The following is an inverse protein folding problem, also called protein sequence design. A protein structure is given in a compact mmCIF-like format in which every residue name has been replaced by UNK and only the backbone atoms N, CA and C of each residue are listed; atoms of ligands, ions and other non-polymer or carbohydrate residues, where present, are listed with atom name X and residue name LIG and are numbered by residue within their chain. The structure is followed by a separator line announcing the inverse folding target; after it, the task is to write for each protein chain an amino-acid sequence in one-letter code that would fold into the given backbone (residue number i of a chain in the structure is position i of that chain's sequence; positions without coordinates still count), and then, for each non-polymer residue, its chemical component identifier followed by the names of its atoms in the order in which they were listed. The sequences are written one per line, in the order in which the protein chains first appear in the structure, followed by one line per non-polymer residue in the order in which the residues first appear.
data_IF_843908107036
#
_entry.id   IF_843908107036
#
_cell.length_a   1.000
_cell.length_b   1.000
_cell.length_c   1.000
_cell.angle_alpha   90.00
_cell.angle_beta   90.00
_cell.angle_gamma   90.00
#
_symmetry.space_group_name_H-M   'P 1'
#
loop_
_entity.id
_entity.type
_entity.pdbx_description
1 polymer ?
#
# COMPACT_ATOMS: atom_id res chain seq x y z
N UNK A 1 -55.14 -9.81 71.14
CA UNK A 1 -54.79 -8.31 70.80
C UNK A 1 -53.33 -8.33 70.24
N UNK A 2 -53.11 -7.51 68.81
CA UNK A 2 -51.61 -7.90 68.33
C UNK A 2 -51.37 -6.09 68.98
N UNK A 3 -50.37 -6.21 69.34
CA UNK A 3 -49.51 -4.72 70.34
C UNK A 3 -48.74 -4.46 68.95
N UNK A 4 -49.17 -3.50 68.25
CA UNK A 4 -47.74 -3.01 66.52
C UNK A 4 -47.60 -1.92 67.49
N UNK A 5 -46.38 -2.05 67.76
CA UNK A 5 -44.92 -1.38 68.34
C UNK A 5 -44.68 -0.41 67.11
N UNK A 6 -45.30 0.93 67.20
CA UNK A 6 -45.14 2.27 66.15
C UNK A 6 -43.16 2.60 66.74
N UNK A 7 -42.38 2.30 65.55
CA UNK A 7 -40.91 2.83 65.10
C UNK A 7 -41.13 4.29 64.98
N UNK A 8 -40.72 4.73 66.15
CA UNK A 8 -40.28 6.27 65.58
C UNK A 8 -39.09 6.30 64.34
N UNK A 9 -39.55 7.00 63.75
CA UNK A 9 -38.60 7.44 62.67
C UNK A 9 -37.92 8.48 63.23
N UNK A 10 -36.48 8.34 63.95
CA UNK A 10 -35.70 9.70 63.86
C UNK A 10 -35.43 10.23 62.64
N UNK A 11 -35.92 11.77 62.57
CA UNK A 11 -35.37 12.68 61.27
C UNK A 11 -34.22 12.84 61.44
N UNK A 12 -33.53 13.18 60.07
CA UNK A 12 -32.43 13.22 59.69
C UNK A 12 -31.97 14.77 60.24
N UNK A 13 -30.81 15.11 61.08
CA UNK A 13 -30.12 16.12 61.91
C UNK A 13 -29.77 16.76 59.78
N UNK A 14 -29.46 18.09 59.50
CA UNK A 14 -29.18 19.11 59.06
C UNK A 14 -27.70 18.77 58.69
N UNK A 15 -26.97 18.89 59.76
CA UNK A 15 -25.79 18.27 59.77
C UNK A 15 -25.07 17.03 58.93
N UNK A 16 -25.70 16.14 59.19
CA UNK A 16 -25.71 14.99 58.62
C UNK A 16 -26.07 14.74 56.91
N UNK A 17 -27.48 15.99 56.88
CA UNK A 17 -27.24 16.12 55.38
C UNK A 17 -26.18 16.48 54.71
N UNK A 18 -25.84 17.62 55.46
CA UNK A 18 -24.30 18.22 54.91
C UNK A 18 -23.52 17.54 54.44
N UNK A 19 -23.14 16.59 55.62
CA UNK A 19 -21.49 15.66 55.67
C UNK A 19 -22.16 14.45 54.39
N UNK A 20 -23.43 13.84 54.35
CA UNK A 20 -23.47 13.17 53.12
C UNK A 20 -23.50 13.47 52.48
N UNK A 21 -23.93 14.81 51.58
CA UNK A 21 -24.16 15.68 50.50
C UNK A 21 -22.24 15.83 50.11
N UNK A 22 -21.50 16.41 51.08
CA UNK A 22 -20.21 16.31 51.06
C UNK A 22 -19.94 14.78 50.24
N UNK A 23 -19.79 14.04 50.94
CA UNK A 23 -18.84 12.58 50.56
C UNK A 23 -19.66 12.52 49.63
N UNK A 24 -20.91 12.20 49.24
CA UNK A 24 -21.66 11.75 48.12
C UNK A 24 -21.06 12.86 46.49
N UNK A 25 -21.00 14.69 47.00
CA UNK A 25 -19.84 14.53 45.78
C UNK A 25 -18.56 14.31 45.91
N UNK A 26 -17.68 14.12 46.79
CA UNK A 26 -16.36 13.65 46.78
C UNK A 26 -16.07 12.04 46.17
N UNK A 27 -17.44 11.37 46.10
CA UNK A 27 -17.25 9.97 45.32
C UNK A 27 -17.77 10.17 44.26
N UNK A 28 -18.35 11.36 43.76
CA UNK A 28 -18.93 11.41 42.46
C UNK A 28 -17.74 12.20 41.79
N UNK A 29 -17.27 12.73 41.84
CA UNK A 29 -15.85 13.12 41.96
C UNK A 29 -14.76 12.21 41.18
N UNK A 30 -14.49 11.63 42.32
CA UNK A 30 -13.76 10.27 42.05
C UNK A 30 -14.18 9.53 41.12
N UNK A 31 -15.40 8.87 40.76
CA UNK A 31 -16.34 8.32 39.59
C UNK A 31 -15.67 8.81 38.50
N UNK A 32 -16.11 10.27 38.27
CA UNK A 32 -16.29 11.08 36.95
C UNK A 32 -14.66 10.83 36.66
N UNK A 33 -13.94 11.26 37.72
CA UNK A 33 -12.52 11.23 37.07
C UNK A 33 -11.84 9.82 36.52
N UNK A 34 -12.27 8.42 37.13
CA UNK A 34 -12.09 7.28 36.75
C UNK A 34 -12.58 6.85 35.39
N UNK A 35 -14.02 7.11 34.99
CA UNK A 35 -14.92 7.32 33.93
C UNK A 35 -13.58 7.96 32.93
N UNK A 36 -13.44 8.71 32.74
CA UNK A 36 -12.86 9.85 31.67
C UNK A 36 -11.48 9.37 31.51
N UNK A 37 -10.96 9.30 32.57
CA UNK A 37 -9.43 8.54 32.12
C UNK A 37 -9.39 7.11 31.62
N UNK A 38 -10.07 6.14 32.39
CA UNK A 38 -10.99 5.06 31.53
C UNK A 38 -11.21 4.86 30.14
N UNK A 39 -12.13 5.75 29.91
CA UNK A 39 -12.43 6.43 28.29
C UNK A 39 -11.50 7.00 27.25
N UNK A 40 -10.66 7.95 27.92
CA UNK A 40 -9.86 8.56 27.55
C UNK A 40 -8.76 6.90 26.86
N UNK A 41 -8.25 6.32 27.57
CA UNK A 41 -7.50 5.29 27.67
C UNK A 41 -8.01 4.36 26.58
N UNK A 42 -9.17 3.89 26.28
CA UNK A 42 -9.58 3.25 25.69
C UNK A 42 -9.57 4.14 23.63
N UNK A 43 -10.20 5.11 24.08
CA UNK A 43 -9.93 5.75 22.68
C UNK A 43 -8.47 5.68 21.98
N UNK A 44 -7.57 6.06 23.05
CA UNK A 44 -6.15 5.41 22.82
C UNK A 44 -6.16 4.26 22.46
N UNK A 45 -6.37 3.34 23.07
CA UNK A 45 -5.88 1.90 22.25
C UNK A 45 -6.68 1.27 21.13
N UNK A 46 -7.71 2.07 20.81
CA UNK A 46 -8.40 1.72 19.75
C UNK A 46 -7.88 2.54 18.78
N UNK A 47 -7.11 3.69 18.85
CA UNK A 47 -6.46 4.34 17.52
C UNK A 47 -5.06 3.88 17.71
N UNK A 48 -4.59 3.34 18.31
CA UNK A 48 -2.87 2.37 18.24
C UNK A 48 -3.60 1.17 17.59
N UNK A 49 -4.58 0.30 17.97
CA UNK A 49 -4.93 -0.45 17.03
C UNK A 49 -5.42 -0.46 16.16
N UNK A 50 -5.80 0.46 15.05
CA UNK A 50 -6.45 0.37 14.38
C UNK A 50 -5.14 1.18 13.27
N UNK A 51 -3.93 2.39 13.42
CA UNK A 51 -2.84 2.28 13.47
C UNK A 51 -2.59 0.80 12.81
N UNK A 52 -2.14 0.03 13.78
CA UNK A 52 -1.36 -1.34 13.65
C UNK A 52 -2.22 -2.50 12.09
N UNK A 53 -3.58 -2.58 12.81
CA UNK A 53 -3.91 -3.09 11.38
C UNK A 53 -3.75 -2.58 10.23
N UNK A 54 -3.85 -1.00 9.62
CA UNK A 54 -3.66 -0.19 8.47
C UNK A 54 -2.58 -0.77 8.20
N UNK A 55 -1.11 -0.54 8.93
CA UNK A 55 0.27 -0.90 9.04
C UNK A 55 0.17 -2.25 8.12
N UNK A 56 -0.07 -3.53 9.02
CA UNK A 56 -0.35 -4.94 8.37
C UNK A 56 -0.88 -4.97 7.06
N UNK A 57 -1.94 -4.49 6.97
CA UNK A 57 -2.54 -4.12 5.64
C UNK A 57 -1.71 -3.84 4.33
N UNK A 58 -1.13 -2.41 4.49
CA UNK A 58 -0.13 -2.16 4.09
C UNK A 58 0.54 -3.14 3.40
N UNK A 59 1.60 -3.18 4.50
CA UNK A 59 2.58 -4.33 4.57
C UNK A 59 2.38 -5.64 3.63
N UNK A 60 1.28 -6.10 3.73
CA UNK A 60 0.69 -7.27 3.28
C UNK A 60 0.34 -7.02 2.05
N UNK A 61 -0.22 -6.05 1.17
CA UNK A 61 -0.64 -5.79 0.04
C UNK A 61 0.55 -5.55 -1.06
N UNK A 62 1.26 -4.83 -0.43
CA UNK A 62 2.84 -3.97 -1.35
C UNK A 62 3.55 -5.89 -1.24
N UNK A 63 3.59 -6.15 -0.59
CA UNK A 63 4.37 -7.82 0.05
C UNK A 63 3.66 -8.28 -1.18
N UNK A 64 2.78 -8.68 -0.98
CA UNK A 64 1.99 -9.97 -2.03
C UNK A 64 2.55 -9.15 -3.65
N UNK A 65 1.94 -8.19 -4.04
CA UNK A 65 2.11 -7.67 -5.13
C UNK A 65 4.29 -7.38 -5.41
N UNK A 66 4.99 -7.46 -4.99
CA UNK A 66 6.13 -7.59 -5.24
C UNK A 66 6.59 -9.10 -5.12
N UNK A 67 5.70 -9.64 -4.40
CA UNK A 67 6.36 -11.53 -4.80
C UNK A 67 5.84 -12.05 -6.16
N UNK A 68 5.04 -11.20 -6.46
CA UNK A 68 4.48 -11.56 -7.88
C UNK A 68 4.88 -10.49 -9.01
N UNK A 69 5.79 -9.63 -8.87
CA UNK A 69 6.19 -8.70 -9.81
C UNK A 69 7.11 -9.84 -10.63
N UNK A 70 6.77 -9.58 -11.83
CA UNK A 70 7.35 -10.14 -13.02
C UNK A 70 6.53 -11.85 -13.56
N UNK A 71 5.22 -12.06 -12.91
CA UNK A 71 4.82 -13.01 -13.12
C UNK A 71 3.66 -12.82 -13.81
N UNK A 72 4.20 -13.50 -15.22
CA UNK A 72 2.96 -13.43 -16.65
C UNK A 72 2.64 -14.53 -16.85
N UNK A 73 2.42 -15.75 -15.97
CA UNK A 73 1.43 -17.03 -16.11
C UNK A 73 2.21 -17.88 -16.87
N UNK A 74 2.56 -18.47 -17.39
CA UNK A 74 3.21 -19.44 -18.03
C UNK A 74 4.42 -18.76 -19.40
N UNK A 75 4.41 -17.45 -19.55
CA UNK A 75 5.27 -16.90 -19.99
C UNK A 75 6.62 -16.85 -19.40
N UNK A 76 7.64 -17.34 -19.76
CA UNK A 76 8.93 -17.16 -18.95
C UNK A 76 9.73 -16.17 -19.92
N UNK A 77 9.28 -15.59 -20.30
CA UNK A 77 9.82 -14.34 -21.50
C UNK A 77 9.09 -13.05 -21.80
N UNK A 78 9.24 -12.57 -20.75
CA UNK A 78 8.27 -10.98 -21.17
C UNK A 78 8.42 -10.10 -22.63
N UNK A 79 9.55 -10.42 -23.10
CA UNK A 79 9.77 -9.99 -24.63
C UNK A 79 8.58 -10.82 -25.41
N UNK A 80 8.12 -11.88 -25.58
CA UNK A 80 7.66 -12.29 -26.63
C UNK A 80 5.77 -11.59 -26.30
N UNK A 81 5.90 -10.52 -25.82
CA UNK A 81 4.13 -10.34 -25.22
C UNK A 81 4.62 -8.59 -26.20
N UNK A 82 3.30 -9.49 -27.25
CA UNK A 82 2.54 -8.10 -27.86
C UNK A 82 1.34 -7.97 -27.60
N UNK A 83 0.80 -6.94 -28.14
CA UNK A 83 -0.30 -5.94 -27.77
C UNK A 83 -1.31 -5.91 -28.85
N UNK A 84 -2.49 -6.11 -28.87
CA UNK A 84 -3.68 -6.02 -29.67
C UNK A 84 -3.69 -4.52 -30.13
N UNK A 85 -3.95 -3.83 -31.59
CA UNK A 85 -3.63 -2.96 -31.57
C UNK A 85 -5.44 -1.70 -31.54
N UNK A 86 -6.34 -2.60 -30.86
CA UNK A 86 -7.55 -1.93 -30.01
C UNK A 86 -7.09 -1.86 -28.51
N UNK A 87 -5.84 -2.00 -28.30
CA UNK A 87 -5.74 -1.45 -26.87
C UNK A 87 -5.68 -0.67 -26.42
N UNK A 88 -6.53 0.07 -25.90
CA UNK A 88 -6.07 1.76 -25.22
C UNK A 88 -6.76 1.68 -23.86
N UNK A 89 -5.23 2.17 -23.56
CA UNK A 89 -5.90 2.46 -21.41
C UNK A 89 -6.33 4.19 -21.71
N UNK A 90 -6.99 4.35 -21.02
CA UNK A 90 -7.77 5.72 -20.15
C UNK A 90 -6.82 6.21 -19.14
N UNK A 91 -6.10 6.97 -19.36
CA UNK A 91 -4.76 7.29 -18.43
C UNK A 91 -3.83 6.41 -17.97
N UNK A 92 -3.03 6.31 -19.13
CA UNK A 92 -1.74 5.36 -19.35
C UNK A 92 -0.74 6.05 -18.35
N UNK A 93 -0.10 5.20 -17.49
CA UNK A 93 0.85 5.77 -16.17
C UNK A 93 1.73 6.31 -16.88
N UNK A 94 2.66 6.09 -18.21
CA UNK A 94 3.15 6.16 -18.96
C UNK A 94 4.29 7.37 -18.40
N UNK A 95 5.78 8.18 -18.70
CA UNK A 95 6.20 9.66 -19.24
C UNK A 95 5.89 10.09 -20.38
N UNK A 96 5.67 11.19 -19.97
CA UNK A 96 5.15 12.17 -21.69
C UNK A 96 6.26 11.87 -22.72
N UNK A 97 4.98 10.92 -23.83
CA UNK A 97 5.43 11.16 -25.08
C UNK A 97 5.27 9.25 -25.13
N UNK A 98 5.54 8.83 -24.06
CA UNK A 98 5.75 6.96 -24.04
C UNK A 98 4.15 6.30 -23.91
N UNK A 99 3.46 6.81 -25.08
CA UNK A 99 2.25 5.62 -25.41
C UNK A 99 2.05 4.05 -25.08
N UNK A 100 1.25 3.49 -24.91
CA UNK A 100 0.90 2.31 -23.92
C UNK A 100 2.26 1.82 -23.16
N UNK A 101 2.81 2.50 -22.44
CA UNK A 101 3.46 1.87 -21.06
C UNK A 101 3.60 1.19 -20.00
N UNK A 102 1.74 0.73 -19.79
CA UNK A 102 1.24 0.14 -18.82
C UNK A 102 1.60 -1.24 -19.31
N UNK A 103 1.72 -1.46 -20.43
CA UNK A 103 1.36 -2.54 -22.25
C UNK A 103 2.87 -3.06 -21.87
N UNK A 104 3.70 -2.13 -21.53
CA UNK A 104 5.27 -3.08 -21.97
C UNK A 104 5.70 -3.81 -21.26
N UNK A 105 6.02 -4.73 -21.64
CA UNK A 105 7.05 -5.28 -20.20
C UNK A 105 8.37 -5.26 -20.61
N UNK A 106 8.76 -4.79 -21.73
CA UNK A 106 10.18 -4.60 -22.21
C UNK A 106 10.58 -2.80 -22.41
N UNK A 107 11.44 -2.35 -21.97
CA UNK A 107 11.76 -0.87 -22.83
C UNK A 107 12.25 -1.45 -24.08
N UNK A 108 12.23 -0.14 -24.82
CA UNK A 108 12.00 -0.45 -26.16
C UNK A 108 14.14 0.24 -26.60
N UNK A 109 15.16 -0.79 -26.72
CA UNK A 109 16.07 -0.91 -27.33
C UNK A 109 17.14 -1.20 -25.95
N UNK A 110 16.62 -1.55 -24.66
CA UNK A 110 17.52 -2.61 -24.13
C UNK A 110 17.24 -3.66 -23.47
N UNK A 111 15.89 -4.55 -24.03
CA UNK A 111 15.67 -5.77 -23.73
C UNK A 111 15.12 -5.87 -22.27
N UNK A 112 15.01 -5.36 -21.41
CA UNK A 112 15.08 -4.98 -19.98
C UNK A 112 13.37 -5.20 -19.84
N UNK A 113 13.31 -5.70 -18.82
CA UNK A 113 11.85 -6.06 -18.20
C UNK A 113 11.17 -5.00 -17.38
N UNK A 114 10.93 -3.94 -17.51
CA UNK A 114 9.60 -3.01 -16.84
C UNK A 114 8.79 -3.75 -15.66
N UNK A 115 9.33 -4.80 -15.10
CA UNK A 115 8.02 -5.45 -14.40
C UNK A 115 7.64 -4.90 -12.82
N UNK A 116 9.22 -4.52 -12.65
CA UNK A 116 9.88 -3.45 -11.56
C UNK A 116 10.28 -2.45 -11.26
N UNK A 117 9.93 -1.49 -10.93
CA UNK A 117 10.19 0.04 -10.89
C UNK A 117 10.09 0.65 -9.62
N UNK A 118 11.26 1.72 -9.51
CA UNK A 118 11.26 2.29 -8.20
C UNK A 118 11.78 3.45 -8.60
N UNK A 119 10.89 4.46 -7.51
CA UNK A 119 11.87 5.94 -7.52
C UNK A 119 11.76 6.09 -5.64
N UNK A 120 13.02 6.35 -5.53
CA UNK A 120 13.84 6.14 -4.08
C UNK A 120 13.46 7.40 -3.62
N UNK A 121 12.56 7.64 -2.78
CA UNK A 121 12.75 8.89 -1.91
C UNK A 121 12.46 10.33 -2.91
N UNK A 122 11.04 10.11 -3.44
CA UNK A 122 9.98 10.76 -4.30
C UNK A 122 10.05 11.51 -4.20
N UNK A 123 9.62 12.61 -5.09
CA UNK A 123 9.32 14.28 -5.34
C UNK A 123 7.99 14.43 -5.86
N UNK A 124 7.17 15.25 -5.88
CA UNK A 124 6.08 15.25 -6.80
C UNK A 124 6.58 15.16 -8.12
N UNK A 125 7.74 16.33 -8.55
CA UNK A 125 8.10 16.19 -9.59
C UNK A 125 8.97 15.41 -10.75
N UNK A 126 9.82 14.21 -9.83
CA UNK A 126 10.33 13.04 -9.90
C UNK A 126 9.50 12.12 -10.52
N UNK A 127 7.84 11.69 -9.67
CA UNK A 127 7.01 11.66 -10.09
C UNK A 127 5.83 11.55 -11.19
N UNK A 128 5.70 12.39 -11.33
CA UNK A 128 5.23 13.41 -12.27
C UNK A 128 5.79 12.81 -13.73
N UNK A 129 7.13 13.04 -13.77
CA UNK A 129 7.76 12.65 -14.78
C UNK A 129 8.33 11.60 -15.84
N UNK A 130 8.35 10.47 -14.19
CA UNK A 130 8.24 9.06 -14.88
C UNK A 130 6.80 8.70 -14.64
N UNK A 131 5.62 9.27 -14.38
CA UNK A 131 3.99 8.53 -13.99
C UNK A 131 3.25 9.82 -14.78
N UNK A 132 2.43 9.87 -15.87
CA UNK A 132 1.54 10.87 -16.13
C UNK A 132 0.28 10.92 -15.55
N UNK A 133 -0.01 9.74 -14.66
CA UNK A 133 -1.22 9.68 -14.11
C UNK A 133 -1.01 10.45 -12.69
N UNK A 134 -0.23 11.14 -11.83
CA UNK A 134 -0.04 11.39 -11.04
C UNK A 134 -0.48 13.10 -11.55
N UNK A 135 -1.36 13.54 -10.54
CA UNK A 135 -1.54 14.71 -10.72
C UNK A 135 -0.79 15.52 -9.59
N UNK A 136 -0.21 17.03 -10.12
CA UNK A 136 0.69 17.55 -9.44
C UNK A 136 -0.14 17.65 -7.53
N UNK A 137 0.79 17.17 -6.55
CA UNK A 137 0.71 17.69 -5.86
C UNK A 137 0.01 16.81 -4.78
N UNK A 138 -0.10 15.60 -5.03
CA UNK A 138 -0.81 14.65 -4.20
C UNK A 138 0.13 13.14 -3.65
N UNK A 139 1.57 13.59 -3.93
CA UNK A 139 2.62 12.70 -3.23
C UNK A 139 3.00 13.01 -1.69
N UNK A 140 3.06 12.42 -0.82
CA UNK A 140 4.01 12.96 0.01
C UNK A 140 5.76 12.80 -0.46
N UNK A 141 6.22 13.45 -0.36
CA UNK A 141 7.70 13.94 -0.56
C UNK A 141 8.36 13.09 0.09
N UNK A 142 9.67 12.47 -0.35
CA UNK A 142 10.37 12.03 0.32
C UNK A 142 10.16 10.54 0.74
N UNK A 143 8.85 9.99 0.07
CA UNK A 143 8.69 8.60 0.22
C UNK A 143 8.86 7.88 -1.34
N UNK A 144 8.85 6.64 -1.13
CA UNK A 144 8.88 5.97 -2.29
C UNK A 144 8.24 5.47 -2.96
N UNK A 145 8.38 5.44 -4.46
CA UNK A 145 6.97 5.31 -5.51
C UNK A 145 7.49 3.45 -5.88
N UNK A 146 6.51 2.60 -5.99
CA UNK A 146 6.69 1.37 -6.43
C UNK A 146 5.81 0.84 -7.83
N UNK A 147 6.15 0.64 -8.74
CA UNK A 147 5.72 0.02 -10.31
C UNK A 147 5.85 -1.04 -10.25
N UNK A 148 4.66 -1.88 -10.14
CA UNK A 148 4.58 -3.20 -10.21
C UNK A 148 4.02 -3.94 -11.51
N UNK A 149 4.53 -4.48 -12.46
CA UNK A 149 3.76 -5.23 -13.48
C UNK A 149 3.43 -6.94 -13.55
N UNK A 150 2.01 -7.49 -13.15
CA UNK A 150 2.34 -8.85 -13.39
C UNK A 150 0.54 -8.97 -13.47
N UNK A 151 0.67 -10.23 -14.00
CA UNK A 151 -1.03 -11.01 -13.85
C UNK A 151 -1.20 -11.54 -12.53
N UNK A 152 -2.84 -11.93 -12.97
CA UNK A 152 -3.41 -12.62 -11.85
C UNK A 152 -2.69 -13.66 -11.19
N UNK A 153 -2.57 -14.18 -10.15
CA UNK A 153 -2.62 -15.82 -10.09
C UNK A 153 -3.38 -17.20 -10.83
N UNK A 154 -4.44 -16.85 -11.10
CA UNK A 154 -5.38 -17.62 -11.96
C UNK A 154 -5.70 -17.48 -13.35
N UNK A 155 -6.22 -18.31 -13.97
CA UNK A 155 -6.80 -18.02 -15.62
C UNK A 155 -8.50 -17.33 -15.00
N UNK A 156 -8.58 -16.50 -15.92
CA UNK A 156 -9.70 -15.74 -15.81
C UNK A 156 -10.76 -16.51 -16.53
N UNK A 157 -11.85 -17.11 -16.47
CA UNK A 157 -13.21 -17.89 -16.82
C UNK A 157 -13.83 -16.81 -17.11
N UNK A 158 -13.50 -15.79 -17.20
CA UNK A 158 -15.24 -14.39 -17.78
C UNK A 158 -14.11 -13.45 -18.00
N UNK A 159 -14.26 -12.80 -19.55
CA UNK A 159 -13.54 -11.46 -19.53
C UNK A 159 -14.92 -10.22 -19.52
N UNK A 160 -14.27 -9.53 -18.39
CA UNK A 160 -14.77 -8.38 -18.48
C UNK A 160 -14.45 -7.02 -19.64
N UNK A 161 -15.44 -6.31 -19.77
CA UNK A 161 -14.98 -5.61 -20.58
C UNK A 161 -14.26 -4.20 -20.81
N UNK A 162 -14.47 -4.03 -19.19
CA UNK A 162 -13.31 -3.21 -18.25
C UNK A 162 -11.96 -3.54 -18.00
N UNK A 163 -11.76 -4.94 -18.45
CA UNK A 163 -10.18 -5.55 -17.89
C UNK A 163 -9.23 -5.21 -19.11
N UNK A 164 -8.11 -5.66 -18.36
CA UNK A 164 -6.90 -5.93 -19.57
C UNK A 164 -6.52 -7.15 -19.41
N UNK A 165 -5.96 -8.12 -20.10
CA UNK A 165 -5.46 -9.66 -20.44
C UNK A 165 -4.91 -9.96 -20.83
N UNK A 166 -3.73 -11.02 -20.59
CA UNK A 166 -3.08 -11.20 -21.15
C UNK A 166 -3.43 -12.76 -21.54
N UNK A 167 -3.78 -13.39 -23.00
CA UNK A 167 -3.34 -14.33 -23.70
C UNK A 167 -2.14 -15.28 -24.13
N UNK A 168 -2.11 -16.09 -23.47
CA UNK A 168 -0.87 -17.05 -23.72
C UNK A 168 -1.21 -18.74 -23.49
N UNK A 169 0.02 -19.11 -24.53
CA UNK A 169 0.31 -20.39 -24.65
C UNK A 169 1.47 -20.61 -23.88
N UNK A 170 2.31 -20.44 -23.43
CA UNK A 170 3.45 -20.76 -22.68
C UNK A 170 4.66 -20.43 -23.32
N UNK A 171 4.57 -19.77 -24.81
CA UNK A 171 5.70 -19.06 -25.77
C UNK A 171 5.16 -17.64 -26.17
N UNK A 172 4.37 -17.42 -26.42
CA UNK A 172 3.38 -16.02 -26.85
C UNK A 172 2.32 -15.70 -26.29
N UNK A 173 3.15 -14.50 -26.15
CA UNK A 173 1.34 -14.00 -25.40
C UNK A 173 1.15 -12.24 -25.92
N UNK A 174 -0.08 -12.06 -25.80
CA UNK A 174 -0.59 -10.84 -26.33
C UNK A 174 -1.42 -10.60 -25.00
N UNK A 175 -1.81 -9.21 -25.07
CA UNK A 175 -2.17 -7.91 -24.58
C UNK A 175 -3.71 -7.93 -24.89
N UNK A 176 -4.76 -7.73 -24.56
CA UNK A 176 -6.19 -7.27 -24.63
C UNK A 176 -6.84 -6.41 -23.99
N UNK A 177 -7.85 -5.87 -24.54
CA UNK A 177 -9.13 -5.38 -23.34
C UNK A 177 -10.24 -6.51 -23.34
N UNK A 178 -10.80 -6.38 -22.25
CA UNK A 178 -11.69 -7.33 -22.22
C UNK A 178 -12.64 -7.91 -23.40
N UNK A 179 -12.77 -7.49 -24.94
CA UNK A 179 -13.55 -8.16 -25.61
C UNK A 179 -12.62 -8.95 -26.23
N UNK A 180 -12.63 -10.26 -26.71
CA UNK A 180 -11.75 -11.17 -27.11
C UNK A 180 -11.05 -10.61 -28.90
N UNK A 181 -9.45 -10.95 -28.33
CA UNK A 181 -8.74 -9.62 -29.72
C UNK A 181 -9.10 -9.97 -30.85
N UNK A 182 -9.69 -9.12 -31.79
CA UNK A 182 -10.48 -9.45 -33.11
C UNK A 182 -9.69 -9.69 -34.39
N UNK A 183 -8.31 -8.91 -34.11
CA UNK A 183 -7.12 -9.86 -34.75
C UNK A 183 -5.79 -9.63 -33.88
N UNK A 184 -5.53 -10.63 -33.10
CA UNK A 184 -4.08 -10.62 -32.43
C UNK A 184 -3.53 -10.62 -33.35
N UNK A 185 -2.09 -9.50 -33.61
CA UNK A 185 -0.88 -9.52 -34.14
C UNK A 185 -0.24 -10.56 -34.19
N UNK A 186 -0.16 -11.65 -33.60
CA UNK A 186 0.23 -13.08 -33.42
C UNK A 186 -1.04 -13.78 -32.69
N UNK A 187 -1.60 -14.96 -33.87
CA UNK A 187 -2.70 -16.19 -33.12
C UNK A 187 -1.69 -16.77 -32.29
N UNK A 188 -2.33 -16.64 -30.97
CA UNK A 188 -2.02 -17.96 -29.90
C UNK A 188 -2.87 -19.30 -30.49
N UNK A 189 -2.01 -19.96 -30.47
CA UNK A 189 -2.20 -21.47 -30.63
C UNK A 189 -2.75 -21.94 -29.60
N UNK A 190 -3.66 -23.19 -29.68
CA UNK A 190 -4.18 -23.79 -28.47
C UNK A 190 -3.22 -24.77 -28.06
N UNK A 191 -3.01 -25.31 -26.84
CA UNK A 191 -3.64 -24.96 -26.24
C UNK A 191 -3.61 -23.41 -25.13
N UNK A 192 -4.46 -22.61 -24.63
CA UNK A 192 -3.87 -21.16 -24.63
C UNK A 192 -5.34 -20.57 -23.43
N UNK A 193 -4.55 -19.73 -22.34
CA UNK A 193 -5.56 -19.38 -21.36
C UNK A 193 -5.02 -17.84 -21.39
N UNK A 194 -6.30 -16.82 -20.51
CA UNK A 194 -6.83 -15.83 -20.28
C UNK A 194 -6.45 -14.95 -18.82
N UNK A 195 -5.53 -14.63 -18.58
CA UNK A 195 -4.88 -13.94 -16.95
C UNK A 195 -5.25 -12.40 -17.13
N UNK A 196 -6.05 -11.91 -16.12
CA UNK A 196 -6.19 -10.90 -15.81
C UNK A 196 -5.26 -10.04 -15.77
N UNK A 197 -4.60 -8.93 -16.53
CA UNK A 197 -3.09 -7.61 -16.43
C UNK A 197 -3.48 -6.99 -14.91
N UNK A 198 -2.78 -6.85 -13.63
CA UNK A 198 -2.84 -6.43 -12.75
C UNK A 198 -1.32 -5.29 -12.74
N UNK A 199 -1.18 -3.92 -13.06
CA UNK A 199 0.08 -3.03 -12.80
C UNK A 199 -0.75 -2.78 -12.33
N UNK A 200 0.38 -2.09 -10.90
CA UNK A 200 0.05 -1.66 -9.83
C UNK A 200 1.11 -0.24 -9.15
N UNK A 201 1.07 1.05 -9.02
CA UNK A 201 1.69 1.74 -8.25
C UNK A 201 1.62 2.36 -7.26
N UNK A 202 2.19 1.89 -5.99
CA UNK A 202 2.46 2.05 -5.25
C UNK A 202 2.80 3.56 -4.24
N UNK A 203 2.51 4.47 -3.83
CA UNK A 203 2.40 5.61 -2.84
C UNK A 203 1.95 5.85 -1.88
N UNK A 204 2.59 6.91 -1.22
CA UNK A 204 1.73 7.64 -0.03
C UNK A 204 1.54 8.78 -0.70
N UNK A 205 -0.16 9.05 -0.55
CA UNK A 205 -0.63 10.50 -0.84
C UNK A 205 -0.81 11.28 0.52
N UNK A 206 -1.06 12.21 0.15
CA UNK A 206 -0.74 13.48 1.39
C UNK A 206 -2.30 13.51 2.14
N UNK A 207 -2.98 12.86 1.42
CA UNK A 207 -4.42 13.19 2.26
C UNK A 207 -5.26 12.15 1.79
N UNK A 208 -6.09 11.46 3.09
CA UNK A 208 -7.30 10.78 2.95
C UNK A 208 -7.96 10.77 2.12
N UNK A 209 -9.08 11.56 2.10
CA UNK A 209 -10.32 11.93 1.43
C UNK A 209 -10.37 13.47 1.00
N UNK A 210 -9.64 14.43 1.49
CA UNK A 210 -9.42 15.82 0.36
C UNK A 210 -7.87 16.49 0.89
N UNK A 211 -7.57 17.51 -0.02
CA UNK A 211 -6.04 17.73 0.17
C UNK A 211 -6.03 18.73 1.10
N UNK A 212 -5.27 18.39 2.26
CA UNK A 212 -5.24 19.13 3.29
C UNK A 212 -5.92 18.96 4.65
N UNK A 213 -6.63 17.27 4.63
CA UNK A 213 -6.98 16.79 5.60
C UNK A 213 -5.68 16.32 6.52
N UNK A 214 -4.44 16.33 5.61
CA UNK A 214 -3.01 15.69 6.77
C UNK A 214 -3.09 14.30 7.06
N UNK A 215 -3.76 13.49 6.85
CA UNK A 215 -4.28 12.31 6.71
C UNK A 215 -2.93 11.35 5.66
N UNK A 216 -1.71 10.67 6.11
CA UNK A 216 -1.21 10.29 4.62
C UNK A 216 -2.00 9.32 4.57
N UNK A 217 -1.79 8.49 3.14
CA UNK A 217 -2.30 7.32 3.19
C UNK A 217 -1.70 6.53 1.90
N UNK A 218 -1.45 5.49 2.73
CA UNK A 218 -0.82 4.35 1.25
C UNK A 218 -2.31 4.02 0.42
N UNK A 219 -1.53 4.25 -1.14
CA UNK A 219 -2.61 4.73 -2.36
C UNK A 219 -1.72 3.31 -3.53
N UNK A 220 -2.75 3.35 -4.21
CA UNK A 220 -2.24 2.55 -5.64
C UNK A 220 -2.93 3.10 -6.48
N UNK A 221 -2.16 3.49 -7.86
CA UNK A 221 -2.90 3.37 -8.95
C UNK A 221 -2.71 1.93 -9.83
N UNK A 222 -4.05 1.64 -10.03
CA UNK A 222 -4.50 0.18 -10.28
C UNK A 222 -5.46 0.34 -11.91
N UNK A 223 -4.61 -0.38 -12.60
CA UNK A 223 -5.73 -0.79 -13.58
C UNK A 223 -7.31 -1.21 -13.51
N UNK A 224 -8.05 -0.40 -13.38
CA UNK A 224 -9.58 -0.49 -13.31
C UNK A 224 -10.38 0.93 -13.72
N UNK A 225 -12.02 0.48 -14.02
CA UNK A 225 -12.75 1.62 -14.47
C UNK A 225 -13.69 0.85 -15.69
N UNK A 226 -14.25 2.21 -16.28
CA UNK A 226 -15.29 2.50 -17.36
C UNK A 226 -14.15 1.97 -18.53
N UNK A 227 -13.77 0.62 -19.48
CA UNK A 227 -12.66 0.66 -20.14
C UNK A 227 -11.33 0.37 -19.37
N UNK A 228 -9.99 0.38 -20.06
CA UNK A 228 -9.00 0.16 -18.76
C UNK A 228 -8.32 1.26 -18.62
N UNK A 229 -8.27 1.13 -17.63
CA UNK A 229 -8.28 3.07 -17.23
C UNK A 229 -7.75 2.52 -15.59
N UNK A 230 -6.03 3.92 -15.57
CA UNK A 230 -5.58 3.70 -14.16
C UNK A 230 -6.59 4.82 -13.06
N UNK A 231 -6.61 4.20 -12.27
CA UNK A 231 -7.55 5.05 -11.23
C UNK A 231 -7.03 4.93 -9.57
N UNK A 232 -6.74 5.96 -9.19
CA UNK A 232 -6.51 5.50 -7.50
C UNK A 232 -7.07 4.93 -6.55
N UNK A 233 -6.61 3.84 -6.00
CA UNK A 233 -7.13 3.36 -5.04
C UNK A 233 -6.63 3.08 -3.50
N UNK A 234 -7.17 3.86 -2.32
CA UNK A 234 -6.62 3.52 -1.49
C UNK A 234 -6.57 2.73 -0.09
N UNK A 235 -5.43 2.48 0.47
CA UNK A 235 -6.26 1.04 1.33
C UNK A 235 -5.62 1.05 2.74
N UNK A 236 -4.37 1.88 2.81
CA UNK A 236 -4.59 2.04 4.57
C UNK A 236 -3.83 3.63 5.04
N UNK A 237 -5.07 3.94 5.81
CA UNK A 237 -4.73 5.52 6.40
C UNK A 237 -3.57 5.34 7.54
N UNK A 238 -2.60 7.10 7.40
CA UNK A 238 -2.08 7.04 8.85
C UNK A 238 -0.71 6.44 8.25
N UNK A 239 -0.23 5.66 6.76
CA UNK A 239 0.76 5.51 6.79
C UNK A 239 1.77 6.49 5.99
N UNK A 240 2.52 7.19 6.83
CA UNK A 240 3.30 8.87 6.74
C UNK A 240 4.56 8.43 5.98
N UNK A 241 5.22 7.36 6.05
CA UNK A 241 5.91 7.02 4.68
C UNK A 241 6.50 5.53 4.69
N UNK A 242 6.85 5.36 3.41
CA UNK A 242 7.13 3.81 2.81
C UNK A 242 8.68 4.07 2.17
N UNK A 243 9.67 3.27 2.61
CA UNK A 243 10.80 2.80 1.81
C UNK A 243 10.71 1.10 1.37
N UNK A 244 11.80 1.41 0.55
CA UNK A 244 12.18 -0.47 -0.09
C UNK A 244 13.58 -0.50 -0.11
N UNK A 245 14.20 -1.47 0.27
CA UNK A 245 15.42 -1.76 0.14
C UNK A 245 15.42 -3.23 -1.22
N UNK A 246 15.78 -2.71 -2.06
CA UNK A 246 16.73 -4.33 -2.96
C UNK A 246 17.18 -5.11 -2.96
N UNK A 247 17.20 -6.35 -2.96
CA UNK A 247 18.14 -7.10 -2.83
C UNK A 247 18.93 -7.77 -3.81
N UNK A 248 19.97 -7.42 -4.50
CA UNK A 248 20.54 -7.80 -5.66
C UNK A 248 21.38 -8.86 -5.61
N UNK A 249 21.21 -9.75 -6.31
CA UNK A 249 21.93 -10.89 -6.86
C UNK A 249 22.95 -10.64 -7.98
N UNK A 250 24.11 -10.06 -7.35
CA UNK A 250 25.54 -10.17 -8.34
C UNK A 250 25.99 -11.54 -9.04
N UNK A 251 26.12 -12.60 -8.16
CA UNK A 251 26.74 -13.43 -7.86
C UNK A 251 25.52 -15.15 -8.76
N UNK A 252 24.04 -14.47 -9.19
CA UNK A 252 23.24 -15.73 -9.90
C UNK A 252 22.96 -16.70 -8.95
N UNK A 253 23.36 -16.78 -7.77
CA UNK A 253 23.06 -17.94 -6.80
C UNK A 253 21.80 -17.80 -6.02
N UNK A 254 20.60 -16.88 -6.42
CA UNK A 254 19.18 -16.80 -5.70
C UNK A 254 19.41 -16.09 -4.44
N UNK A 255 20.42 -15.28 -3.87
CA UNK A 255 20.79 -14.85 -2.75
C UNK A 255 20.84 -13.61 -2.63
N UNK A 256 20.69 -12.51 -2.12
CA UNK A 256 20.93 -11.09 -2.24
C UNK A 256 22.29 -10.57 -1.60
N UNK A 257 23.10 -10.33 -2.16
CA UNK A 257 24.57 -10.14 -1.92
C UNK A 257 24.79 -8.93 -1.10
N UNK A 258 23.77 -7.39 -2.40
CA UNK A 258 23.88 -6.06 -1.38
C UNK A 258 22.23 -5.67 -1.78
N UNK A 259 22.38 -4.81 -0.86
CA UNK A 259 21.22 -4.43 -0.70
C UNK A 259 21.05 -2.76 -0.73
N UNK A 260 20.19 -1.84 -1.85
CA UNK A 260 19.85 -0.33 -2.58
C UNK A 260 18.57 -0.40 -2.30
N UNK A 261 18.82 0.75 -2.11
CA UNK A 261 17.33 1.47 -2.38
C UNK A 261 17.22 2.45 -3.76
N UNK A 262 18.21 2.83 -4.25
CA UNK A 262 17.80 3.27 -5.47
C UNK A 262 18.64 2.27 -7.06
N UNK A 263 18.30 1.39 -6.87
CA UNK A 263 19.28 0.51 -8.02
C UNK A 263 18.66 1.13 -9.45
N UNK A 264 19.65 0.64 -9.72
CA UNK A 264 20.19 1.22 -11.65
C UNK A 264 18.51 0.22 -12.15
N UNK A 265 18.26 0.58 -13.49
CA UNK A 265 17.56 -0.48 -13.97
C UNK A 265 17.90 -1.77 -14.48
N UNK A 266 19.33 -1.91 -14.82
CA UNK A 266 19.95 -2.81 -14.55
C UNK A 266 19.89 -4.22 -13.49
N UNK A 267 20.47 -3.32 -12.56
CA UNK A 267 20.09 -3.82 -10.87
C UNK A 267 19.14 -4.50 -10.89
N UNK A 268 17.61 -3.82 -11.29
CA UNK A 268 16.41 -4.05 -10.92
C UNK A 268 15.78 -5.65 -11.47
N UNK A 269 16.33 -6.30 -12.76
CA UNK A 269 16.52 -7.12 -13.32
C UNK A 269 17.02 -8.85 -12.24
N UNK A 270 18.11 -7.67 -11.55
CA UNK A 270 18.62 -9.19 -10.51
C UNK A 270 17.79 -8.23 -9.55
N UNK A 271 17.03 -8.47 -8.90
CA UNK A 271 16.16 -8.01 -7.67
C UNK A 271 16.39 -9.91 -7.29
N UNK A 272 15.97 -10.26 -6.48
CA UNK A 272 15.59 -11.63 -5.56
C UNK A 272 14.95 -11.26 -4.34
N UNK A 273 15.21 -10.30 -4.15
CA UNK A 273 13.94 -9.71 -2.71
C UNK A 273 14.21 -8.61 -2.66
N UNK A 274 13.10 -8.18 -1.62
CA UNK A 274 12.69 -6.59 -1.46
C UNK A 274 12.57 -6.51 0.21
N UNK A 275 13.02 -5.66 1.26
CA UNK A 275 12.92 -5.65 2.71
C UNK A 275 11.68 -3.81 2.37
N UNK A 276 10.73 -4.14 2.94
CA UNK A 276 9.92 -3.20 2.92
C UNK A 276 9.41 -1.94 4.32
N UNK A 277 9.87 -0.94 4.31
CA UNK A 277 10.15 -0.31 5.87
C UNK A 277 8.47 0.63 5.94
N UNK A 278 7.79 1.11 6.91
CA UNK A 278 6.83 2.02 6.95
C UNK A 278 6.87 2.78 8.11
N UNK A 279 6.58 3.63 8.15
CA UNK A 279 6.33 4.42 9.49
C UNK A 279 4.73 4.24 9.43
N UNK A 280 4.01 4.24 10.14
CA UNK A 280 2.42 4.53 10.85
C UNK A 280 2.31 5.03 11.71
N UNK A 281 1.13 6.47 11.47
CA UNK A 281 1.02 6.99 12.09
C UNK A 281 -0.25 7.10 12.82
N UNK A 282 -1.07 7.21 13.87
CA UNK A 282 -2.02 7.41 14.35
C UNK A 282 -3.05 8.86 13.99
N UNK A 283 -4.24 8.81 13.18
CA UNK A 283 -4.57 9.59 12.69
C UNK A 283 -5.41 10.44 13.21
N UNK A 284 -5.51 10.34 14.60
CA UNK A 284 -6.09 11.32 15.90
C UNK A 284 -4.72 11.84 16.48
N UNK A 285 -4.86 12.88 16.75
CA UNK A 285 -4.26 13.39 18.15
C UNK A 285 -4.36 13.14 19.04
N UNK A 286 -3.27 12.72 20.12
CA UNK A 286 -3.50 12.90 21.36
C UNK A 286 -3.05 14.29 22.45
N UNK A 287 -3.93 15.13 22.90
CA UNK A 287 -3.28 15.75 23.42
C UNK A 287 -2.42 16.11 24.51
N UNK A 288 -2.53 14.81 25.38
CA UNK A 288 -2.23 14.45 26.39
C UNK A 288 -0.46 13.86 26.05
N UNK A 289 -0.07 13.49 24.42
CA UNK A 289 1.46 12.66 24.32
C UNK A 289 2.48 13.75 23.85
N UNK A 290 3.50 13.60 23.73
CA UNK A 290 4.81 14.53 23.08
C UNK A 290 5.49 13.16 22.16
N UNK A 291 5.26 12.82 21.13
CA UNK A 291 6.20 12.31 20.47
C UNK A 291 8.10 12.66 20.38
N UNK A 292 8.52 12.90 20.99
CA UNK A 292 9.79 12.95 20.62
C UNK A 292 11.02 11.91 20.52
N UNK A 293 10.07 11.13 20.03
CA UNK A 293 11.45 9.48 19.28
C UNK A 293 11.85 9.97 18.26
N UNK A 294 13.03 9.38 17.96
CA UNK A 294 13.39 9.98 16.16
C UNK A 294 13.10 8.35 15.49
N UNK A 295 12.70 8.17 14.10
CA UNK A 295 12.31 7.36 13.50
C UNK A 295 13.35 7.25 12.30
N UNK A 296 13.89 6.22 11.89
CA UNK A 296 14.85 6.14 10.95
C UNK A 296 14.72 4.42 10.67
N UNK A 297 14.67 5.14 9.11
CA UNK A 297 14.12 3.63 8.10
C UNK A 297 14.67 3.66 6.77
N UNK A 298 15.78 3.02 6.70
CA UNK A 298 16.39 2.82 5.52
C UNK A 298 17.08 4.35 5.07
N UNK A 299 16.84 4.37 3.89
CA UNK A 299 18.03 5.86 3.46
C UNK A 299 16.92 7.02 3.75
N UNK A 300 16.14 7.08 4.11
CA UNK A 300 15.38 8.21 4.52
C UNK A 300 15.66 8.83 4.99
N UNK A 301 15.51 10.55 5.50
CA UNK A 301 16.48 11.33 6.57
C UNK A 301 15.21 10.67 8.11
N UNK A 302 16.13 10.90 9.16
CA UNK A 302 15.41 10.96 10.25
C UNK A 302 14.64 11.62 10.45
N UNK A 303 13.30 10.92 10.93
CA UNK A 303 11.58 11.83 11.64
C UNK A 303 11.64 11.67 13.23
N UNK A 304 12.09 13.45 13.42
CA UNK A 304 11.70 13.55 14.53
C UNK A 304 10.20 14.43 14.92
N UNK A 305 9.39 13.88 15.00
CA UNK A 305 7.52 14.81 14.84
C UNK A 305 8.03 15.60 15.84
N UNK A 306 8.15 15.68 16.96
CA UNK A 306 7.77 16.47 18.41
C UNK A 306 6.39 17.33 18.27
N UNK A 307 5.12 16.10 18.02
CA UNK A 307 3.88 16.96 17.81
C UNK A 307 3.19 15.48 18.75
N UNK A 308 1.60 15.38 18.93
CA UNK A 308 0.96 14.71 19.70
C UNK A 308 0.51 13.16 18.63
N UNK A 309 0.94 12.90 17.71
CA UNK A 309 0.60 11.81 16.90
C UNK A 309 1.62 10.87 17.38
N UNK A 310 0.93 9.08 17.66
CA UNK A 310 1.35 7.56 18.04
C UNK A 310 1.98 7.32 16.87
N UNK A 311 3.41 6.90 16.67
CA UNK A 311 3.72 6.16 15.59
C UNK A 311 4.70 5.09 16.01
N UNK A 312 4.56 4.08 14.48
CA UNK A 312 5.49 3.14 14.70
C UNK A 312 5.99 2.93 13.89
N UNK A 313 7.28 2.15 13.72
CA UNK A 313 7.55 1.46 12.71
C UNK A 313 7.17 -0.17 12.50
N UNK A 314 6.99 -0.58 11.28
CA UNK A 314 6.71 -1.87 10.72
C UNK A 314 7.89 -2.16 9.46
N UNK A 315 8.35 -3.33 9.26
CA UNK A 315 8.91 -4.05 8.33
C UNK A 315 8.80 -5.59 8.08
N UNK A 316 8.91 -5.58 6.81
CA UNK A 316 8.66 -7.20 6.10
C UNK A 316 9.70 -7.27 5.12
N UNK A 317 9.94 -8.68 4.83
CA UNK A 317 11.28 -8.99 3.77
C UNK A 317 10.23 -9.78 3.15
N UNK A 318 9.84 -9.65 1.62
CA UNK A 318 9.52 -10.72 0.45
C UNK A 318 10.53 -10.94 -0.46
N UNK A 319 10.45 -12.07 -0.92
CA UNK A 319 10.83 -12.68 -2.15
C UNK A 319 10.59 -12.63 -3.43
N UNK A 320 11.49 -12.49 -4.31
CA UNK A 320 10.72 -11.79 -6.03
C UNK A 320 11.36 -13.30 -6.63
N UNK A 321 10.32 -13.89 -6.86
CA UNK A 321 11.02 -15.47 -7.44
C UNK A 321 11.10 -15.34 -9.29
N UNK A 322 9.92 -14.21 -9.53
CA UNK A 322 9.58 -14.22 -11.50
C UNK A 322 10.62 -13.41 -11.85
N UNK A 323 10.86 -12.01 -11.10
CA UNK A 323 11.87 -11.75 -12.00
C UNK A 323 13.67 -12.48 -12.04
N UNK A 324 13.71 -13.41 -11.35
CA UNK A 324 14.91 -14.00 -10.68
C UNK A 324 14.78 -15.41 -12.00
N UNK A 325 13.70 -16.39 -12.13
CA UNK A 325 13.62 -17.03 -13.09
C UNK A 325 13.85 -16.57 -14.31
N UNK A 326 13.20 -15.30 -14.93
CA UNK A 326 13.77 -14.67 -16.07
C UNK A 326 15.53 -14.52 -16.43
N UNK A 327 15.94 -14.21 -15.38
CA UNK A 327 17.10 -14.01 -15.74
C UNK A 327 18.45 -15.17 -15.55
N UNK A 328 17.83 -16.23 -14.74
CA UNK A 328 18.24 -17.04 -14.72
C UNK A 328 18.64 -17.92 -16.73
N UNK A 329 17.92 -17.81 -16.87
CA UNK A 329 16.87 -18.48 -18.21
C UNK A 329 17.97 -17.83 -19.65
N UNK A 330 18.85 -16.96 -19.11
CA UNK A 330 19.96 -16.08 -20.28
C UNK A 330 19.52 -15.08 -21.39
N UNK A 331 17.98 -14.43 -20.87
CA UNK A 331 16.57 -13.54 -21.44
C UNK A 331 16.95 -12.14 -21.58
#
# INVERSE_FOLDING_TARGET
MINRQRKFQAGFSVVELMIAMLLSMALAGGIISVFVNNSYSFQQDENIGRMQDDARHALREIAFDLSMAGHYADLHIPSTVSYDGGLTIGQDCGPAGQANWMYRTTETGTGNSLSLMAIDNATNASVSAAHSCFIGGELQDGTDVVSIKRVAGGEASVLSANGAYLRTNGTVGVLFSGVAPTAPPVAVALPRADWAFRPSIYYIRQFANAPGDNIPTLCRKALRGAGPGMTTECLATGIENLQIEYGIDTSENGQPNIWLSSPTLAQMQTVVSARIFLIARATEIDTRYVNTKTYSISNAPDLVPNDGFHRRVFSTSVSIQNIRTMNMMGF
#
